data_IF_340725849204
#
_entry.id   IF_340725849204
#
_cell.length_a   1.000
_cell.length_b   1.000
_cell.length_c   1.000
_cell.angle_alpha   90.00
_cell.angle_beta   90.00
_cell.angle_gamma   90.00
#
_symmetry.space_group_name_H-M   'P 1'
#
loop_
_entity.id
_entity.type
_entity.pdbx_description
1 polymer ?
#
# COMPACT_ATOMS: atom_id res chain seq x y z
N UNK A 1 4.66 3.46 4.82
CA UNK A 1 5.37 4.56 5.68
C UNK A 1 5.90 5.63 5.06
N UNK A 2 6.91 5.19 3.79
CA UNK A 2 7.70 5.90 3.64
C UNK A 2 6.99 6.78 2.59
N UNK A 3 5.83 6.25 1.61
CA UNK A 3 4.70 7.48 1.12
C UNK A 3 4.08 9.27 2.33
N UNK A 4 4.16 8.35 3.17
CA UNK A 4 3.14 9.29 4.05
C UNK A 4 4.42 10.66 4.53
N UNK A 5 5.65 10.24 4.46
CA UNK A 5 6.71 10.96 4.66
C UNK A 5 7.00 11.97 3.97
N UNK A 6 7.04 11.24 2.78
CA UNK A 6 7.17 11.91 1.43
C UNK A 6 6.02 13.19 1.14
N UNK A 7 4.43 12.62 1.34
CA UNK A 7 3.84 13.64 1.40
C UNK A 7 3.90 14.86 1.97
N UNK A 8 4.32 14.08 3.48
CA UNK A 8 4.37 15.39 4.46
C UNK A 8 5.69 16.45 4.22
N UNK A 9 6.81 15.71 3.17
CA UNK A 9 7.81 16.75 2.90
C UNK A 9 7.55 17.46 1.70
N UNK A 10 6.89 16.72 0.84
CA UNK A 10 6.34 17.59 -0.05
C UNK A 10 5.19 18.86 -0.03
N UNK A 11 4.43 19.34 1.13
CA UNK A 11 3.02 19.68 1.66
C UNK A 11 4.00 20.76 1.99
N UNK A 12 5.12 20.49 3.44
CA UNK A 12 6.49 21.15 3.70
C UNK A 12 6.68 22.19 2.38
N UNK A 13 7.24 21.76 1.04
CA UNK A 13 8.11 22.36 0.17
C UNK A 13 6.77 23.37 0.09
N UNK A 14 5.27 22.60 -0.83
CA UNK A 14 4.51 23.65 -1.38
C UNK A 14 4.39 24.42 -0.63
N UNK A 15 3.98 24.20 0.92
CA UNK A 15 4.04 25.57 1.97
C UNK A 15 4.66 26.62 1.90
N UNK A 16 5.83 26.41 2.23
CA UNK A 16 7.14 27.14 2.37
C UNK A 16 6.91 27.95 0.94
N UNK A 17 7.17 27.28 -0.31
CA UNK A 17 6.66 28.14 -1.51
C UNK A 17 5.67 29.21 -1.80
N UNK A 18 4.51 28.69 -0.80
CA UNK A 18 2.96 29.71 -0.77
C UNK A 18 2.98 30.57 0.05
N UNK A 19 4.39 30.68 1.04
CA UNK A 19 4.78 32.01 1.84
C UNK A 19 6.09 32.82 0.73
N UNK A 20 6.89 32.41 0.45
CA UNK A 20 8.07 33.11 -0.48
C UNK A 20 7.83 33.22 -1.40
N UNK A 21 7.47 32.24 -2.57
CA UNK A 21 7.66 32.51 -4.09
C UNK A 21 8.50 32.37 -4.28
N UNK A 22 9.63 31.48 -3.53
CA UNK A 22 10.82 30.86 -4.02
C UNK A 22 10.72 29.93 -4.80
N UNK A 23 11.63 29.73 -5.81
CA UNK A 23 11.24 28.49 -7.23
C UNK A 23 12.40 27.48 -6.80
N UNK A 24 13.41 28.24 -6.63
CA UNK A 24 14.26 27.32 -5.80
C UNK A 24 13.72 26.19 -5.06
N UNK A 25 13.06 26.42 -3.60
CA UNK A 25 12.11 25.65 -2.90
C UNK A 25 11.09 24.79 -3.78
N UNK A 26 10.73 24.76 -4.50
CA UNK A 26 10.12 23.94 -5.37
C UNK A 26 10.61 23.21 -6.16
N UNK A 27 11.73 23.27 -7.24
CA UNK A 27 12.50 22.52 -7.14
C UNK A 27 12.92 21.29 -6.31
N UNK A 28 12.73 21.27 -5.48
CA UNK A 28 13.19 20.06 -4.33
C UNK A 28 12.11 19.49 -4.06
N UNK A 29 11.18 19.45 -4.97
CA UNK A 29 9.89 18.22 -5.83
C UNK A 29 10.68 17.47 -6.87
N UNK A 30 11.76 17.79 -7.64
CA UNK A 30 12.57 16.90 -8.36
C UNK A 30 13.19 15.67 -8.04
N UNK A 31 14.31 16.28 -6.90
CA UNK A 31 14.84 14.90 -6.47
C UNK A 31 13.76 14.39 -5.74
N UNK A 32 12.72 14.90 -4.79
CA UNK A 32 11.66 13.79 -4.03
C UNK A 32 11.38 13.19 -4.84
N UNK A 33 11.03 13.15 -5.84
CA UNK A 33 10.02 12.49 -6.97
C UNK A 33 10.83 11.18 -7.32
N UNK A 34 11.42 11.77 -7.72
CA UNK A 34 13.01 10.91 -8.64
C UNK A 34 12.99 9.26 -7.45
N UNK A 35 13.19 9.68 -5.78
CA UNK A 35 13.29 9.04 -5.14
C UNK A 35 12.16 8.29 -4.43
N UNK A 36 10.71 8.95 -4.55
CA UNK A 36 10.18 8.30 -4.53
C UNK A 36 9.51 7.39 -5.72
N UNK A 37 9.41 7.57 -6.53
CA UNK A 37 9.35 6.76 -8.00
C UNK A 37 9.87 5.47 -7.88
N UNK A 38 10.89 5.24 -7.41
CA UNK A 38 12.03 4.39 -6.84
C UNK A 38 11.47 3.43 -5.75
N UNK A 39 10.97 4.05 -4.94
CA UNK A 39 10.53 3.51 -3.49
C UNK A 39 9.55 3.11 -3.46
N UNK A 40 8.15 3.42 -3.84
CA UNK A 40 6.86 2.90 -3.89
C UNK A 40 5.52 3.26 -4.80
N UNK A 41 4.98 3.06 -5.09
CA UNK A 41 3.97 3.00 -6.45
C UNK A 41 3.25 4.28 -6.06
N UNK A 42 2.67 4.84 -4.90
CA UNK A 42 2.06 5.54 -4.71
C UNK A 42 2.62 7.45 -4.59
N UNK A 43 4.08 7.22 -5.21
CA UNK A 43 4.46 8.49 -5.52
C UNK A 43 3.07 9.34 -6.77
N UNK A 44 1.93 9.06 -6.96
CA UNK A 44 1.52 9.32 -7.87
C UNK A 44 0.31 10.26 -7.00
N UNK A 45 0.41 10.13 -5.46
CA UNK A 45 0.14 11.25 -4.85
C UNK A 45 0.49 12.76 -5.04
N UNK A 46 1.77 12.25 -4.83
CA UNK A 46 3.06 14.05 -5.44
C UNK A 46 2.60 14.39 -6.41
N UNK A 47 2.33 13.99 -7.50
CA UNK A 47 2.36 14.16 -8.74
C UNK A 47 0.58 14.48 -8.87
N UNK A 48 -0.44 14.50 -8.10
CA UNK A 48 -1.26 14.85 -7.95
C UNK A 48 -2.04 16.27 -7.05
N UNK A 49 -0.47 15.95 -5.93
CA UNK A 49 -0.52 17.67 -5.29
C UNK A 49 0.13 18.58 -6.25
N UNK A 50 1.53 18.60 -6.96
CA UNK A 50 1.76 19.39 -7.90
C UNK A 50 0.26 19.71 -9.00
N UNK A 51 -0.03 18.86 -9.73
CA UNK A 51 -1.07 19.02 -10.25
C UNK A 51 -2.33 19.76 -9.84
N UNK A 52 -2.75 19.68 -8.82
CA UNK A 52 -3.33 20.40 -7.89
C UNK A 52 -3.23 22.19 -7.72
N UNK A 53 -1.91 22.17 -7.34
CA UNK A 53 -1.17 23.69 -6.54
C UNK A 53 -1.68 24.42 -8.67
N UNK A 54 -0.79 23.56 -9.47
CA UNK A 54 -0.77 23.79 -10.86
C UNK A 54 -2.29 24.20 -11.40
N UNK A 55 -3.67 23.70 -10.94
CA UNK A 55 -4.78 24.10 -11.41
C UNK A 55 -5.13 25.65 -11.00
N UNK A 56 -4.45 25.37 -9.05
CA UNK A 56 -4.68 26.91 -8.26
C UNK A 56 -4.34 27.97 -9.41
N UNK A 57 -3.06 27.94 -9.48
CA UNK A 57 -2.17 28.73 -10.14
C UNK A 57 -2.69 29.21 -11.76
N UNK A 58 -3.19 28.77 -12.68
CA UNK A 58 -4.21 28.87 -13.97
C UNK A 58 -4.65 29.49 -13.76
N UNK A 59 -5.81 28.85 -12.30
CA UNK A 59 -7.68 30.05 -12.60
C UNK A 59 -6.99 31.33 -11.91
N UNK A 60 -5.95 31.23 -10.91
CA UNK A 60 -5.97 32.71 -10.59
C UNK A 60 -5.23 33.45 -11.80
N UNK A 61 -4.40 33.14 -12.53
CA UNK A 61 -3.82 33.81 -13.56
C UNK A 61 -4.93 34.35 -14.22
N UNK A 62 -5.60 33.16 -15.08
CA UNK A 62 -6.84 33.53 -15.76
C UNK A 62 -8.31 34.47 -15.43
N UNK A 63 -8.05 34.60 -13.60
CA UNK A 63 -8.72 35.27 -13.10
C UNK A 63 -8.09 36.66 -13.07
N UNK A 64 -6.79 36.94 -12.56
CA UNK A 64 -6.22 38.76 -12.15
C UNK A 64 -5.82 38.91 -13.62
N UNK A 65 -5.71 38.04 -14.50
CA UNK A 65 -5.19 38.47 -15.79
C UNK A 65 -3.60 39.52 -15.91
N UNK A 66 -2.89 39.30 -14.86
CA UNK A 66 -1.92 39.57 -14.52
C UNK A 66 -0.73 39.19 -15.02
N UNK A 67 0.42 39.85 -15.58
CA UNK A 67 1.72 39.51 -16.19
C UNK A 67 2.70 38.72 -15.44
N UNK A 68 2.53 38.90 -13.50
CA UNK A 68 3.55 38.31 -12.76
C UNK A 68 2.50 36.82 -12.80
N UNK A 69 1.27 37.07 -12.24
CA UNK A 69 0.54 35.55 -11.94
C UNK A 69 0.73 34.54 -13.26
N UNK A 70 0.37 35.15 -14.40
CA UNK A 70 1.18 34.23 -16.08
C UNK A 70 2.13 33.98 -15.87
N UNK A 71 3.69 34.21 -14.96
CA UNK A 71 4.89 33.91 -14.81
C UNK A 71 4.84 33.18 -13.92
N UNK A 72 4.03 33.21 -13.07
CA UNK A 72 3.88 31.62 -12.11
C UNK A 72 3.30 30.55 -12.61
N UNK A 73 2.21 31.07 -12.90
CA UNK A 73 1.42 29.90 -13.58
C UNK A 73 2.32 29.03 -14.60
N UNK A 74 3.00 29.74 -15.68
CA UNK A 74 4.04 29.24 -15.98
C UNK A 74 5.15 28.53 -15.56
N UNK A 75 5.55 29.21 -14.49
CA UNK A 75 6.86 28.18 -13.76
C UNK A 75 6.20 27.28 -13.07
N UNK A 76 5.27 26.96 -12.69
CA UNK A 76 4.51 26.11 -11.68
C UNK A 76 4.06 25.00 -12.84
N UNK A 77 3.72 25.12 -13.82
CA UNK A 77 3.12 24.28 -15.13
C UNK A 77 4.79 23.85 -15.27
N UNK A 78 5.82 24.20 -15.31
CA UNK A 78 7.13 23.76 -16.09
C UNK A 78 7.32 22.90 -14.61
N UNK A 79 7.37 23.06 -13.49
CA UNK A 79 7.98 22.22 -12.28
C UNK A 79 7.04 21.21 -12.44
N UNK A 80 5.75 21.30 -12.45
CA UNK A 80 5.14 20.24 -12.17
C UNK A 80 5.45 18.96 -13.76
N UNK A 81 5.15 19.63 -14.93
CA UNK A 81 6.04 18.46 -15.89
C UNK A 81 6.86 18.47 -15.53
N UNK A 82 8.09 18.84 -14.92
CA UNK A 82 9.37 18.37 -14.47
C UNK A 82 9.28 17.38 -13.70
N UNK A 83 8.20 17.59 -12.99
CA UNK A 83 8.09 16.40 -11.65
C UNK A 83 7.71 15.42 -12.42
N UNK A 84 6.69 15.46 -13.35
CA UNK A 84 6.53 14.03 -14.22
C UNK A 84 7.58 13.42 -15.02
N UNK A 85 8.63 14.38 -15.16
CA UNK A 85 9.44 13.61 -16.14
C UNK A 85 10.73 12.98 -14.82
N UNK A 86 10.53 13.52 -14.00
CA UNK A 86 11.51 12.95 -13.10
C UNK A 86 10.81 11.42 -12.36
N UNK A 87 9.82 11.53 -12.24
CA UNK A 87 9.49 9.73 -12.22
C UNK A 87 9.39 8.78 -12.63
N UNK A 88 10.30 9.23 -14.21
CA UNK A 88 10.43 8.42 -15.51
C UNK A 88 12.34 8.08 -15.12
N UNK A 89 12.79 9.07 -14.12
CA UNK A 89 14.32 8.36 -13.73
C UNK A 89 14.32 7.30 -12.66
N UNK A 90 13.96 5.61 -13.36
CA UNK A 90 13.35 4.40 -12.07
C UNK A 90 13.80 3.70 -13.63
N UNK A 91 14.45 2.33 -13.25
CA UNK A 91 14.56 1.63 -14.12
C UNK A 91 13.86 0.90 -15.09
N UNK A 92 11.80 0.77 -14.72
CA UNK A 92 10.78 0.68 -15.55
C UNK A 92 10.45 1.83 -16.56
N UNK A 93 11.20 3.21 -16.33
CA UNK A 93 10.99 4.00 -17.13
C UNK A 93 9.10 4.63 -17.08
N UNK A 94 8.54 4.45 -18.25
CA UNK A 94 7.43 5.28 -18.17
C UNK A 94 6.87 3.96 -18.04
N UNK A 95 6.99 2.37 -17.62
CA UNK A 95 5.91 1.39 -17.47
C UNK A 95 6.29 1.12 -16.18
N UNK A 96 6.83 2.28 -14.72
CA UNK A 96 6.24 2.83 -13.38
C UNK A 96 4.89 2.91 -13.62
N UNK A 97 4.16 3.28 -14.23
CA UNK A 97 2.23 3.98 -14.40
C UNK A 97 1.91 2.12 -14.47
N UNK A 98 2.37 1.24 -14.96
CA UNK A 98 1.75 -0.24 -15.57
C UNK A 98 0.71 -0.60 -14.24
N UNK A 99 1.07 -1.21 -12.91
CA UNK A 99 0.85 -1.37 -11.92
C UNK A 99 -0.09 -0.73 -11.31
N UNK A 100 -0.31 0.60 -11.73
CA UNK A 100 -1.20 1.60 -11.42
C UNK A 100 -2.56 1.05 -12.26
N UNK A 101 -2.90 1.09 -13.61
CA UNK A 101 -3.40 0.65 -14.84
C UNK A 101 -3.92 -0.50 -14.31
N UNK A 102 -3.30 -1.46 -13.93
CA UNK A 102 -3.80 -2.84 -13.59
C UNK A 102 -4.65 -2.56 -12.50
N UNK A 103 -4.10 -1.71 -11.39
CA UNK A 103 -4.94 -1.59 -10.14
C UNK A 103 -6.53 -1.59 -10.41
N UNK A 104 -6.47 -0.40 -11.47
CA UNK A 104 -7.61 0.65 -12.36
C UNK A 104 -8.61 -0.34 -12.86
N UNK A 105 -7.65 -1.14 -13.98
CA UNK A 105 -8.20 -1.93 -14.85
C UNK A 105 -8.78 -3.09 -13.85
N UNK A 106 -8.84 -3.49 -12.74
CA UNK A 106 -8.98 -4.99 -12.48
C UNK A 106 -10.51 -4.94 -11.13
N UNK A 107 -11.08 -4.05 -10.80
CA UNK A 107 -11.44 -3.65 -9.12
C UNK A 107 -12.18 -4.62 -8.93
N UNK A 108 -12.00 -5.81 -9.43
CA UNK A 108 -12.73 -7.06 -8.82
C UNK A 108 -12.27 -7.56 -7.71
N UNK A 109 -10.46 -6.75 -7.13
CA UNK A 109 -9.50 -7.55 -6.65
C UNK A 109 -9.73 -6.78 -4.63
N UNK A 110 -10.85 -5.56 -5.12
CA UNK A 110 -11.39 -4.68 -3.91
C UNK A 110 -12.22 -5.84 -3.23
N UNK A 111 -12.47 -6.57 -3.98
CA UNK A 111 -14.27 -7.59 -2.88
C UNK A 111 -13.50 -8.16 -1.68
N UNK A 112 -12.01 -8.52 -2.32
CA UNK A 112 -11.06 -10.01 -1.72
C UNK A 112 -10.27 -9.59 -0.78
N UNK A 113 -9.68 -8.42 -0.91
CA UNK A 113 -8.67 -8.00 0.09
C UNK A 113 -9.19 -6.76 1.13
N UNK A 114 -9.21 -7.00 2.41
CA UNK A 114 -9.66 -6.56 3.22
C UNK A 114 -9.20 -5.28 3.39
N UNK A 115 -7.85 -4.54 3.41
CA UNK A 115 -7.21 -3.87 3.44
C UNK A 115 -7.47 -2.51 2.84
N UNK A 116 -8.09 -2.96 0.97
CA UNK A 116 -8.24 -1.77 0.33
C UNK A 116 -10.13 -1.69 0.21
N UNK A 117 -10.66 -2.40 1.29
CA UNK A 117 -12.33 -2.04 1.35
C UNK A 117 -12.72 -0.57 1.86
N UNK A 118 -13.61 -0.52 1.28
CA UNK A 118 -13.95 0.62 2.03
C UNK A 118 -14.28 0.97 3.06
N UNK A 119 -14.56 2.13 4.25
CA UNK A 119 -14.36 2.70 5.55
C UNK A 119 -15.65 1.65 5.91
N UNK A 120 -15.71 0.35 6.58
CA UNK A 120 -16.86 0.12 7.31
C UNK A 120 -17.63 0.49 8.83
N UNK A 121 -17.06 1.35 8.84
CA UNK A 121 -17.04 1.81 10.81
C UNK A 121 -17.29 1.45 11.91
N UNK A 122 -17.05 0.65 11.68
CA UNK A 122 -16.86 -0.75 12.87
C UNK A 122 -15.44 -0.43 13.52
N UNK A 123 -15.09 -0.13 13.20
CA UNK A 123 -13.90 0.32 14.00
C UNK A 123 -13.52 2.04 14.54
N UNK A 124 -13.45 2.01 15.37
CA UNK A 124 -13.22 3.85 15.96
C UNK A 124 -12.02 4.47 15.50
N UNK A 125 -11.02 4.11 14.42
CA UNK A 125 -10.40 5.40 13.63
C UNK A 125 -11.05 5.72 12.34
N UNK A 126 -12.50 4.89 12.13
CA UNK A 126 -12.63 5.19 10.92
C UNK A 126 -13.60 6.98 11.42
N UNK A 127 -14.12 6.47 12.64
CA UNK A 127 -15.12 8.00 13.06
C UNK A 127 -13.36 8.89 13.59
N UNK A 128 -12.82 8.66 14.02
CA UNK A 128 -11.92 9.86 14.24
C UNK A 128 -11.74 10.50 12.90
N UNK A 129 -11.18 9.78 11.77
CA UNK A 129 -11.02 10.25 10.51
C UNK A 129 -11.94 11.25 9.87
N UNK A 130 -13.42 10.62 10.50
CA UNK A 130 -15.02 11.39 9.64
C UNK A 130 -14.73 12.73 10.92
N UNK A 131 -14.41 12.53 12.34
CA UNK A 131 -14.21 13.99 12.57
C UNK A 131 -13.46 14.74 12.14
N UNK A 132 -11.98 14.20 12.06
CA UNK A 132 -11.04 15.22 11.88
C UNK A 132 -11.32 15.78 10.39
N UNK A 133 -12.22 15.45 9.45
CA UNK A 133 -12.59 15.33 8.17
C UNK A 133 -13.40 16.49 8.16
N UNK A 134 -14.48 16.22 9.06
CA UNK A 134 -15.62 17.75 9.11
C UNK A 134 -15.16 18.46 9.73
N UNK A 135 -14.14 18.81 10.70
CA UNK A 135 -13.50 19.62 11.23
C UNK A 135 -12.80 20.50 9.99
N UNK A 136 -11.92 19.72 8.88
CA UNK A 136 -11.13 20.38 8.06
C UNK A 136 -12.58 20.94 7.17
N UNK A 137 -13.62 20.23 6.73
CA UNK A 137 -13.95 20.90 5.92
C UNK A 137 -14.86 22.37 6.84
N UNK A 138 -15.27 22.01 7.68
CA UNK A 138 -15.57 23.16 8.44
C UNK A 138 -14.63 24.59 8.65
N UNK A 139 -13.59 24.18 9.03
CA UNK A 139 -12.58 25.15 8.98
C UNK A 139 -12.20 26.20 7.34
N UNK A 140 -11.88 25.15 6.51
CA UNK A 140 -11.96 25.59 5.31
C UNK A 140 -13.60 26.55 5.25
N UNK A 141 -14.76 26.00 5.26
CA UNK A 141 -16.09 26.90 5.21
C UNK A 141 -15.76 28.36 5.99
N UNK A 142 -14.62 28.29 7.23
CA UNK A 142 -15.18 29.65 7.90
C UNK A 142 -14.24 30.73 7.40
N UNK A 143 -13.10 30.49 6.38
CA UNK A 143 -12.61 30.95 5.14
C UNK A 143 -13.16 32.35 4.59
N UNK A 144 -13.00 33.90 5.02
CA UNK A 144 -13.65 34.87 3.89
C UNK A 144 -13.30 34.46 2.66
N UNK A 145 -12.28 33.72 1.99
CA UNK A 145 -11.74 33.14 0.67
C UNK A 145 -10.99 31.82 0.93
N UNK A 146 -12.02 31.19 0.01
CA UNK A 146 -11.46 29.73 -0.35
C UNK A 146 -10.62 29.74 -1.27
N UNK A 147 -9.55 28.91 -1.01
CA UNK A 147 -8.52 28.79 -1.98
C UNK A 147 -8.75 27.32 -2.79
N UNK A 148 -8.32 27.31 -4.21
CA UNK A 148 -8.58 26.10 -4.71
C UNK A 148 -7.88 24.64 -4.67
N UNK A 149 -7.28 24.92 -4.13
CA UNK A 149 -5.47 23.54 -3.67
C UNK A 149 -6.30 22.80 -2.42
N UNK A 150 -6.52 23.69 -1.44
CA UNK A 150 -7.14 22.87 -0.35
C UNK A 150 -8.58 22.15 -0.48
N UNK A 151 -9.04 22.78 -1.30
CA UNK A 151 -10.70 22.19 -1.99
C UNK A 151 -10.16 20.77 -2.78
N UNK A 152 -9.64 21.44 -3.58
CA UNK A 152 -9.12 19.99 -4.24
C UNK A 152 -9.00 18.34 -3.62
N UNK A 153 -7.31 19.25 -2.86
CA UNK A 153 -6.86 18.05 -2.29
C UNK A 153 -7.77 17.43 -1.12
N UNK A 154 -8.18 18.05 -0.50
CA UNK A 154 -9.23 17.96 0.54
C UNK A 154 -10.34 16.53 -0.27
N UNK A 155 -10.99 17.08 -1.19
CA UNK A 155 -12.12 16.66 -1.74
C UNK A 155 -11.74 15.00 -2.61
N UNK A 156 -10.41 14.94 -3.42
CA UNK A 156 -9.76 13.81 -3.91
C UNK A 156 -9.13 12.52 -2.64
N UNK A 157 -8.84 13.49 -1.54
CA UNK A 157 -8.53 12.67 -0.36
C UNK A 157 -10.04 12.07 0.17
N UNK A 158 -10.82 12.45 0.11
CA UNK A 158 -12.15 11.96 0.97
C UNK A 158 -12.17 11.24 -0.13
N UNK A 159 -12.70 10.93 -1.20
CA UNK A 159 -12.71 10.28 -2.62
C UNK A 159 -12.01 9.19 -2.40
N UNK A 160 -11.02 9.41 -2.30
CA UNK A 160 -10.40 7.83 -1.80
C UNK A 160 -10.12 7.12 -0.53
N UNK A 161 -10.48 7.93 0.71
CA UNK A 161 -10.22 7.24 1.60
C UNK A 161 -11.71 6.30 1.82
N UNK A 162 -12.88 7.07 1.37
CA UNK A 162 -14.10 6.12 1.60
C UNK A 162 -14.04 5.41 0.58
N UNK A 163 -13.18 5.28 -0.50
CA UNK A 163 -12.96 4.00 -1.47
C UNK A 163 -12.13 2.97 -0.92
N UNK A 164 -11.06 3.60 -0.36
CA UNK A 164 -10.13 2.71 0.11
C UNK A 164 -9.37 3.27 1.80
N UNK A 165 -9.98 1.77 2.90
CA UNK A 165 -9.58 2.42 3.84
C UNK A 165 -7.79 2.70 4.38
N UNK A 166 -6.91 1.33 3.42
CA UNK A 166 -5.65 2.06 3.19
C UNK A 166 -5.41 3.47 2.51
N UNK A 167 -6.44 3.89 1.76
CA UNK A 167 -5.69 5.31 1.67
C UNK A 167 -6.28 6.27 2.45
N UNK A 168 -7.15 6.34 3.77
CA UNK A 168 -7.02 6.63 4.69
C UNK A 168 -6.47 7.94 5.07
N UNK A 169 -5.62 7.32 5.26
CA UNK A 169 -4.18 8.27 5.79
C UNK A 169 -3.97 9.45 5.04
N UNK A 170 -3.68 9.27 3.65
CA UNK A 170 -4.11 10.48 3.25
C UNK A 170 -4.89 11.75 3.25
N UNK A 171 -6.23 11.31 3.37
CA UNK A 171 -7.23 12.00 3.48
C UNK A 171 -7.17 12.86 5.19
N UNK A 172 -6.57 11.71 6.16
CA UNK A 172 -6.08 12.39 7.54
C UNK A 172 -5.07 13.27 7.53
N UNK A 173 -3.87 13.39 6.70
CA UNK A 173 -2.73 13.99 7.14
C UNK A 173 -3.37 15.45 6.21
N UNK A 174 -4.08 15.27 4.85
CA UNK A 174 -4.69 16.71 4.27
C UNK A 174 -5.18 17.42 5.53
N UNK A 175 -6.52 16.78 6.00
CA UNK A 175 -7.54 17.21 6.79
C UNK A 175 -7.08 18.39 7.98
N UNK A 176 -5.68 17.55 8.24
CA UNK A 176 -4.99 17.80 9.36
C UNK A 176 -4.16 19.46 9.00
N UNK A 177 -3.40 18.82 7.79
CA UNK A 177 -2.92 20.08 7.05
C UNK A 177 -4.15 21.45 6.85
N UNK A 178 -5.40 21.17 6.36
CA UNK A 178 -6.30 22.06 6.35
C UNK A 178 -6.43 22.72 7.85
N UNK A 179 -6.59 22.47 8.53
CA UNK A 179 -6.41 22.42 10.33
C UNK A 179 -5.47 23.10 10.84
N UNK A 180 -4.37 22.83 10.68
CA UNK A 180 -3.50 23.32 11.14
C UNK A 180 -2.90 24.96 10.16
N UNK A 181 -3.77 24.49 8.87
CA UNK A 181 -3.02 26.11 8.15
C UNK A 181 -4.37 27.14 8.26
N UNK A 182 -5.45 27.23 8.97
CA UNK A 182 -6.41 27.66 9.56
C UNK A 182 -6.30 27.66 10.58
N UNK A 183 -6.02 27.08 11.50
CA UNK A 183 -6.37 27.74 12.93
C UNK A 183 -5.30 28.93 13.26
N UNK A 184 -6.17 29.99 14.17
CA UNK A 184 -5.34 31.17 14.47
C UNK A 184 -4.33 30.57 15.70
N UNK A 185 -3.09 30.17 14.71
CA UNK A 185 -1.97 30.06 15.75
C UNK A 185 -1.37 31.65 16.27
N UNK A 186 -1.41 32.22 17.29
CA UNK A 186 -1.07 32.82 18.42
C UNK A 186 0.48 32.34 18.62
N UNK A 187 1.46 33.72 17.64
CA UNK A 187 2.98 33.43 17.65
C UNK A 187 3.51 33.52 18.78
N UNK A 188 3.17 32.05 19.96
CA UNK A 188 3.87 31.51 20.72
C UNK A 188 4.68 30.44 19.79
N UNK A 189 5.75 31.47 19.09
CA UNK A 189 6.89 30.18 19.02
C UNK A 189 7.57 29.36 19.86
N UNK A 190 7.07 28.25 20.13
CA UNK A 190 7.19 27.35 20.28
C UNK A 190 8.83 26.87 19.04
N UNK A 191 9.82 27.77 19.91
CA UNK A 191 10.47 27.09 18.72
C UNK A 191 11.12 25.62 19.47
N UNK A 192 10.66 24.93 18.85
CA UNK A 192 11.19 23.63 19.36
C UNK A 192 12.32 23.23 18.01
N UNK A 193 13.39 23.49 18.81
CA UNK A 193 14.87 22.82 18.38
C UNK A 193 14.37 21.70 17.49
N UNK A 194 14.23 21.42 16.12
CA UNK A 194 14.05 20.67 14.75
C UNK A 194 14.66 19.18 15.55
N UNK A 195 15.78 19.08 16.43
CA UNK A 195 16.84 18.19 16.96
C UNK A 195 16.03 17.50 17.83
N UNK A 196 15.68 18.40 18.75
CA UNK A 196 14.62 18.22 19.88
C UNK A 196 13.23 17.55 20.01
N UNK A 197 12.58 17.94 18.67
CA UNK A 197 11.74 17.47 17.96
C UNK A 197 11.71 16.32 17.28
N UNK A 198 12.93 15.89 16.91
CA UNK A 198 13.30 14.52 16.27
C UNK A 198 13.68 13.66 17.64
N UNK A 199 14.52 14.39 18.14
CA UNK A 199 15.18 13.49 19.54
C UNK A 199 13.77 12.98 20.21
N UNK A 200 12.30 13.61 20.47
CA UNK A 200 11.49 13.54 20.83
C UNK A 200 10.71 12.60 20.15
N UNK A 201 10.67 12.68 19.39
CA UNK A 201 9.95 11.50 18.30
C UNK A 201 10.92 10.29 18.17
N UNK A 202 11.83 10.21 18.39
CA UNK A 202 12.89 9.31 17.68
C UNK A 202 12.92 8.56 19.89
N UNK A 203 12.50 9.20 20.80
CA UNK A 203 12.54 8.26 22.03
C UNK A 203 11.21 7.72 22.07
N UNK A 204 10.15 8.71 21.73
CA UNK A 204 9.10 8.23 21.72
C UNK A 204 8.65 7.13 20.59
N UNK A 205 9.23 7.25 19.61
CA UNK A 205 9.24 5.68 18.76
C UNK A 205 9.64 4.74 19.71
N UNK A 206 10.97 4.66 19.95
CA UNK A 206 12.15 3.38 21.00
C UNK A 206 11.00 3.17 22.24
N UNK A 207 10.29 4.11 22.81
CA UNK A 207 9.77 3.82 24.34
C UNK A 207 8.51 3.03 23.85
N UNK A 208 7.62 3.34 22.66
CA UNK A 208 6.75 2.77 22.17
C UNK A 208 6.87 1.54 21.90
N UNK A 209 8.03 1.24 20.69
CA UNK A 209 8.52 0.31 20.57
C UNK A 209 9.22 -0.65 21.70
N UNK A 210 9.73 -0.12 22.63
CA UNK A 210 10.14 -0.97 23.64
C UNK A 210 9.03 -1.03 24.71
N UNK A 211 8.12 -0.42 24.61
CA UNK A 211 7.10 -1.19 25.07
C UNK A 211 6.30 -1.84 24.94
N UNK A 212 6.34 -2.19 23.57
CA UNK A 212 5.85 -3.39 22.61
C UNK A 212 6.44 -5.05 22.97
N UNK A 213 7.36 -4.68 24.01
CA UNK A 213 8.42 -6.23 23.81
C UNK A 213 8.76 -6.40 22.30
N UNK A 214 9.04 -5.53 21.10
CA UNK A 214 9.95 -6.38 20.47
C UNK A 214 11.17 -6.81 20.37
N UNK A 215 11.63 -7.80 21.06
CA UNK A 215 12.33 -9.03 20.89
C UNK A 215 12.68 -9.61 19.00
N UNK A 216 13.53 -10.53 18.91
CA UNK A 216 13.11 -11.26 18.07
C UNK A 216 12.59 -12.53 18.41
N UNK A 217 12.85 -12.93 19.42
CA UNK A 217 11.82 -14.41 19.94
C UNK A 217 10.37 -13.86 20.50
N UNK A 218 9.73 -12.68 20.27
CA UNK A 218 8.51 -12.38 20.03
C UNK A 218 7.94 -12.22 18.96
N UNK A 219 9.25 -11.68 17.80
CA UNK A 219 8.89 -11.67 16.32
C UNK A 219 8.34 -12.56 15.60
N UNK A 220 9.77 -13.76 15.97
CA UNK A 220 10.22 -14.99 15.67
C UNK A 220 8.41 -15.88 16.13
N UNK A 221 8.22 -15.84 17.40
CA UNK A 221 6.64 -16.50 17.99
C UNK A 221 5.51 -16.01 16.78
N UNK A 222 5.23 -14.87 16.91
CA UNK A 222 4.36 -13.89 16.10
C UNK A 222 4.53 -14.40 14.59
N UNK A 223 5.41 -14.76 14.02
CA UNK A 223 6.24 -15.38 12.76
C UNK A 223 5.71 -16.71 12.42
N UNK A 224 5.77 -17.56 13.31
CA UNK A 224 5.46 -19.38 13.82
C UNK A 224 4.00 -19.22 13.74
N UNK A 225 2.92 -18.09 14.59
CA UNK A 225 1.53 -18.19 14.37
C UNK A 225 1.11 -17.94 13.06
N UNK A 226 1.39 -16.83 12.46
CA UNK A 226 0.60 -16.78 11.25
C UNK A 226 1.26 -17.06 9.74
N UNK A 227 2.41 -18.18 9.43
CA UNK A 227 3.37 -18.42 8.93
C UNK A 227 3.63 -19.64 8.94
N UNK A 228 3.88 -20.75 7.94
CA UNK A 228 3.72 -22.00 8.29
C UNK A 228 5.13 -22.27 8.26
N UNK A 229 5.94 -21.72 9.07
CA UNK A 229 7.56 -22.25 9.57
C UNK A 229 7.70 -23.36 9.74
N UNK A 230 7.02 -24.43 10.33
CA UNK A 230 7.96 -25.30 10.79
C UNK A 230 7.10 -26.68 9.27
N UNK A 231 6.19 -26.27 8.86
CA UNK A 231 6.20 -27.22 7.86
C UNK A 231 6.92 -26.44 6.73
N UNK A 232 7.78 -25.37 6.49
CA UNK A 232 8.79 -25.23 5.49
C UNK A 232 10.13 -25.87 6.25
N UNK A 233 10.79 -25.85 7.17
CA UNK A 233 11.58 -26.31 7.67
C UNK A 233 11.38 -27.96 7.48
N UNK A 234 10.15 -28.61 7.87
CA UNK A 234 9.87 -29.77 6.49
C UNK A 234 9.98 -29.81 5.25
N UNK A 235 9.62 -29.30 4.98
CA UNK A 235 9.79 -29.29 2.99
C UNK A 235 11.23 -29.21 3.13
N UNK A 236 12.50 -28.26 3.72
CA UNK A 236 13.36 -28.07 3.41
C UNK A 236 14.32 -29.48 3.39
N UNK A 237 13.53 -30.37 4.53
CA UNK A 237 14.35 -31.40 5.12
C UNK A 237 14.27 -32.76 4.05
N UNK A 238 13.17 -32.43 3.18
CA UNK A 238 12.73 -33.55 2.63
C UNK A 238 12.59 -33.21 1.04
N UNK A 239 12.93 -34.07 0.15
CA UNK A 239 12.45 -33.65 -1.37
C UNK A 239 10.97 -33.75 -1.39
N UNK A 240 10.15 -33.02 -1.91
CA UNK A 240 9.09 -32.33 -2.05
C UNK A 240 8.35 -33.36 -3.65
N UNK A 241 7.58 -33.11 -4.04
CA UNK A 241 7.41 -33.34 -5.59
C UNK A 241 7.00 -32.11 -5.81
N UNK A 242 7.19 -31.40 -6.75
CA UNK A 242 7.22 -30.06 -7.40
C UNK A 242 5.51 -30.26 -8.76
N UNK A 243 4.77 -29.26 -9.05
CA UNK A 243 4.61 -27.68 -8.31
C UNK A 243 4.09 -27.54 -7.27
N UNK A 244 4.94 -26.41 -6.59
CA UNK A 244 4.40 -26.34 -5.15
C UNK A 244 2.87 -25.47 -5.37
N UNK A 245 1.66 -25.78 -4.39
CA UNK A 245 0.11 -24.81 -5.02
C UNK A 245 0.41 -24.57 -2.80
N UNK A 246 0.20 -23.22 -2.97
CA UNK A 246 -0.13 -22.27 -1.56
C UNK A 246 -1.26 -21.42 -1.45
N UNK A 247 -1.36 -21.11 0.02
CA UNK A 247 -2.28 -20.05 0.25
C UNK A 247 -1.91 -18.53 -0.57
N UNK A 248 -2.46 -17.81 -0.81
CA UNK A 248 -2.01 -16.59 -1.02
C UNK A 248 -1.39 -15.54 -0.18
N UNK A 249 -1.50 -15.81 1.11
CA UNK A 249 -1.19 -14.84 2.34
C UNK A 249 0.34 -15.35 2.64
N UNK A 250 0.52 -16.72 2.34
CA UNK A 250 1.66 -17.20 2.62
C UNK A 250 2.79 -16.98 1.27
N UNK A 251 2.11 -17.10 0.24
CA UNK A 251 2.91 -16.81 -1.23
C UNK A 251 4.24 -16.30 -1.25
N UNK A 252 4.28 -14.71 -0.50
CA UNK A 252 5.47 -14.02 -0.05
C UNK A 252 6.46 -14.46 1.12
N UNK A 253 5.98 -15.08 2.22
CA UNK A 253 6.98 -16.15 2.87
C UNK A 253 7.24 -16.92 2.35
N UNK A 254 6.61 -18.26 1.81
CA UNK A 254 7.19 -19.03 0.59
C UNK A 254 7.97 -18.28 -0.72
N UNK A 255 7.94 -17.55 -0.62
CA UNK A 255 8.96 -17.20 -2.21
C UNK A 255 10.73 -16.58 -1.15
N UNK A 256 10.63 -16.11 0.02
CA UNK A 256 11.37 -15.70 0.83
C UNK A 256 12.08 -17.22 1.54
N UNK A 257 11.33 -17.97 2.20
CA UNK A 257 11.62 -19.50 2.52
C UNK A 257 11.96 -20.34 2.11
N UNK A 258 11.91 -20.53 0.99
CA UNK A 258 11.84 -21.98 -0.02
C UNK A 258 12.42 -21.75 -1.19
N UNK A 259 13.53 -20.90 -1.45
CA UNK A 259 14.58 -19.95 -2.46
C UNK A 259 14.46 -21.52 -3.92
N UNK A 260 13.86 -21.07 -4.89
CA UNK A 260 14.49 -22.07 -6.16
C UNK A 260 13.12 -22.74 -6.28
N UNK A 261 11.96 -22.74 -5.75
CA UNK A 261 10.99 -23.49 -5.56
C UNK A 261 9.76 -22.12 -5.85
N UNK A 262 8.75 -22.45 -7.19
CA UNK A 262 8.17 -21.77 -7.55
C UNK A 262 6.31 -22.01 -6.92
N UNK A 263 6.57 -20.87 -5.74
CA UNK A 263 5.35 -20.33 -5.66
C UNK A 263 4.37 -20.05 -6.64
N UNK A 264 2.62 -21.05 -6.36
CA UNK A 264 1.53 -20.93 -7.33
C UNK A 264 0.81 -19.17 -7.20
N UNK A 265 0.55 -18.95 -6.09
CA UNK A 265 0.29 -17.09 -6.04
C UNK A 265 1.25 -16.60 -4.92
N UNK A 266 0.65 -15.45 -5.00
CA UNK A 266 1.35 -14.59 -3.79
C UNK A 266 0.96 -13.30 -3.82
N UNK A 267 0.50 -12.46 -2.87
CA UNK A 267 0.25 -11.13 -2.26
C UNK A 267 -0.20 -10.19 -3.32
N UNK A 268 0.64 -10.17 -4.85
CA UNK A 268 0.43 -9.19 -5.55
C UNK A 268 -0.39 -10.05 -6.73
N UNK A 269 -1.69 -9.92 -5.97
CA UNK A 269 -2.81 -10.36 -6.84
C UNK A 269 -3.09 -9.67 -7.73
N UNK A 270 -2.85 -8.54 -8.48
CA UNK A 270 -3.22 -7.75 -10.14
C UNK A 270 -2.12 -8.58 -10.76
N UNK A 271 -1.21 -9.14 -10.40
CA UNK A 271 -0.33 -9.60 -11.23
C UNK A 271 -0.64 -11.21 -12.25
N UNK A 272 -1.71 -11.55 -11.06
CA UNK A 272 -1.83 -12.95 -11.65
C UNK A 272 -2.90 -13.33 -12.29
N UNK A 273 -3.86 -11.67 -12.28
CA UNK A 273 -5.06 -11.45 -13.45
C UNK A 273 -6.14 -12.01 -12.36
N UNK A 274 -7.44 -11.24 -12.35
CA UNK A 274 -8.27 -11.54 -11.67
C UNK A 274 -9.13 -13.04 -11.64
N UNK A 275 -9.46 -13.42 -12.96
CA UNK A 275 -9.49 -14.64 -13.18
C UNK A 275 -8.75 -15.66 -12.67
N UNK A 276 -7.73 -15.57 -12.65
CA UNK A 276 -7.19 -16.76 -11.81
C UNK A 276 -6.99 -16.88 -10.09
N UNK A 277 -7.25 -15.74 -9.75
CA UNK A 277 -7.00 -15.13 -8.52
C UNK A 277 -8.81 -15.53 -7.72
N UNK A 278 -9.40 -15.23 -8.54
CA UNK A 278 -10.81 -15.76 -7.95
C UNK A 278 -11.15 -17.20 -8.00
N UNK A 279 -10.71 -18.07 -9.14
CA UNK A 279 -10.46 -19.51 -9.16
C UNK A 279 -9.59 -20.02 -7.67
N UNK A 280 -8.50 -19.47 -7.56
CA UNK A 280 -7.73 -19.65 -6.41
C UNK A 280 -8.63 -19.25 -4.70
N UNK A 281 -9.36 -18.11 -4.75
CA UNK A 281 -10.11 -18.04 -3.69
C UNK A 281 -11.15 -18.88 -3.67
N UNK A 282 -12.04 -19.54 -4.70
CA UNK A 282 -13.18 -20.58 -4.48
C UNK A 282 -12.43 -22.13 -4.20
N UNK A 283 -11.07 -22.17 -4.57
CA UNK A 283 -10.65 -23.64 -4.16
C UNK A 283 -10.50 -23.84 -2.68
N UNK A 284 -9.53 -22.42 -2.23
CA UNK A 284 -9.14 -22.28 -0.56
C UNK A 284 -10.27 -22.24 0.17
N UNK A 285 -11.49 -21.58 -0.61
CA UNK A 285 -13.09 -21.84 -0.07
C UNK A 285 -13.83 -22.96 0.22
N UNK A 286 -13.37 -24.01 -1.09
CA UNK A 286 -13.88 -25.40 -0.83
C UNK A 286 -14.95 -25.08 -1.69
N UNK A 287 -15.26 -24.16 -2.73
CA UNK A 287 -16.13 -24.39 -3.50
C UNK A 287 -16.00 -25.66 -4.73
N UNK A 288 -17.35 -25.96 -4.84
CA UNK A 288 -17.78 -27.29 -5.56
C UNK A 288 -16.96 -27.61 -6.63
N UNK A 289 -16.57 -26.05 -7.05
CA UNK A 289 -15.09 -26.21 -8.59
C UNK A 289 -13.80 -26.39 -8.58
N UNK A 290 -13.60 -26.46 -7.39
CA UNK A 290 -12.07 -27.01 -6.83
C UNK A 290 -11.50 -27.86 -7.42
N UNK A 291 -12.35 -28.99 -7.60
CA UNK A 291 -12.09 -30.53 -8.54
C UNK A 291 -11.36 -30.08 -9.83
N UNK A 292 -12.09 -28.94 -10.45
CA UNK A 292 -11.80 -28.47 -11.98
C UNK A 292 -10.63 -27.27 -11.81
N UNK A 293 -9.93 -26.54 -10.39
CA UNK A 293 -8.63 -26.31 -10.62
C UNK A 293 -7.53 -26.87 -11.04
N UNK A 294 -7.23 -26.73 -12.65
CA UNK A 294 -6.03 -27.05 -12.89
C UNK A 294 -4.49 -26.73 -12.05
N UNK A 295 -4.22 -26.04 -11.58
CA UNK A 295 -2.90 -25.63 -11.06
C UNK A 295 -2.98 -26.42 -9.76
N UNK A 296 -4.37 -26.71 -8.64
CA UNK A 296 -4.02 -27.79 -7.55
C UNK A 296 -3.64 -29.03 -8.16
N UNK A 297 -4.81 -29.35 -9.26
CA UNK A 297 -4.59 -31.14 -9.68
C UNK A 297 -3.24 -31.27 -10.42
N UNK A 298 -2.09 -30.10 -10.89
CA UNK A 298 -0.95 -30.41 -11.44
C UNK A 298 -0.23 -30.12 -9.80
N UNK A 299 -0.44 -29.80 -8.93
CA UNK A 299 0.47 -29.81 -8.11
C UNK A 299 1.30 -31.24 -7.24
N UNK A 300 2.78 -31.24 -7.34
CA UNK A 300 3.26 -32.08 -6.31
C UNK A 300 2.99 -32.11 -4.95
N UNK A 301 2.90 -30.79 -4.80
CA UNK A 301 2.78 -30.52 -2.79
C UNK A 301 1.88 -29.55 -2.80
N UNK A 302 1.03 -29.16 -1.80
CA UNK A 302 0.11 -28.45 -1.62
C UNK A 302 0.19 -28.06 -0.13
N UNK A 303 0.39 -26.81 0.47
CA UNK A 303 0.69 -26.28 1.85
C UNK A 303 -0.30 -25.40 1.82
N UNK A 304 -1.04 -25.43 3.30
CA UNK A 304 -2.33 -24.70 3.36
C UNK A 304 -2.34 -24.56 4.87
N UNK A 305 -3.04 -23.29 5.38
CA UNK A 305 -4.32 -23.07 6.81
C UNK A 305 -4.50 -24.15 7.21
N UNK A 306 -4.10 -24.75 8.51
CA UNK A 306 -4.85 -26.00 8.99
C UNK A 306 -6.38 -25.72 9.34
N UNK A 307 -6.67 -24.55 8.98
CA UNK A 307 -8.54 -24.38 9.02
C UNK A 307 -8.89 -24.39 8.03
N UNK A 308 -8.22 -24.18 6.75
CA UNK A 308 -8.69 -23.52 5.28
C UNK A 308 -9.87 -25.34 5.44
N UNK A 309 -11.00 -24.67 4.40
CA UNK A 309 -11.84 -25.45 4.15
C UNK A 309 -11.51 -26.45 3.05
N UNK A 310 -10.48 -26.06 2.47
CA UNK A 310 -9.92 -27.05 1.23
C UNK A 310 -9.63 -28.38 2.21
N UNK A 311 -9.19 -28.03 3.33
CA UNK A 311 -8.38 -29.56 3.94
C UNK A 311 -9.10 -30.74 4.74
N UNK A 312 -10.30 -30.44 4.51
CA UNK A 312 -11.37 -31.16 4.81
C UNK A 312 -11.88 -32.52 3.46
N UNK A 313 -12.00 -31.29 2.44
CA UNK A 313 -11.67 -32.13 1.00
C UNK A 313 -11.08 -33.39 1.05
N UNK A 314 -9.44 -32.09 0.97
CA UNK A 314 -8.21 -32.99 0.59
C UNK A 314 -8.06 -34.14 1.31
N UNK A 315 -7.99 -34.14 2.72
CA UNK A 315 -8.20 -35.28 3.37
C UNK A 315 -8.75 -36.73 3.23
N UNK A 316 -10.09 -36.51 2.23
CA UNK A 316 -11.31 -37.36 1.46
C UNK A 316 -10.88 -37.92 0.45
N UNK A 317 -9.89 -37.11 -0.15
CA UNK A 317 -9.68 -37.07 -1.73
C UNK A 317 -8.01 -38.46 -1.44
N UNK A 318 -7.93 -39.53 -2.43
CA UNK A 318 -7.68 -40.45 -2.47
C UNK A 318 -6.06 -39.69 -3.40
N UNK A 319 -6.32 -38.45 -3.92
CA UNK A 319 -5.03 -38.21 -4.76
C UNK A 319 -4.42 -37.49 -4.01
N UNK A 320 -4.41 -37.12 -2.56
CA UNK A 320 -3.65 -36.63 -1.41
C UNK A 320 -2.78 -36.75 -0.35
N UNK A 321 -1.73 -37.20 -0.22
CA UNK A 321 -1.84 -37.69 1.16
C UNK A 321 -1.05 -36.87 2.27
N UNK A 322 -1.35 -36.95 3.03
CA UNK A 322 -0.94 -35.68 4.67
C UNK A 322 0.27 -36.49 4.26
N UNK A 323 1.56 -35.17 4.69
CA UNK A 323 2.84 -35.56 5.02
C UNK A 323 3.11 -34.81 5.97
N UNK A 324 2.65 -33.57 6.48
CA UNK A 324 3.00 -33.08 7.55
C UNK A 324 1.88 -32.10 8.03
N UNK A 325 1.57 -31.88 9.41
CA UNK A 325 0.47 -30.88 10.27
C UNK A 325 1.01 -30.81 11.48
N UNK A 326 0.71 -29.50 11.67
CA UNK A 326 1.07 -28.68 12.53
C UNK A 326 -0.55 -27.71 12.92
N UNK A 327 -0.53 -26.70 14.15
CA UNK A 327 -1.07 -25.64 14.76
C UNK A 327 -1.48 -25.11 13.20
N UNK A 328 -0.75 -24.65 12.88
CA UNK A 328 -1.04 -23.70 11.58
C UNK A 328 -0.99 -24.08 10.50
N UNK A 329 -0.46 -25.41 9.90
CA UNK A 329 -0.38 -25.38 8.62
C UNK A 329 -0.91 -27.20 8.31
N UNK A 330 -0.52 -27.58 7.00
CA UNK A 330 -0.95 -29.01 6.45
C UNK A 330 -0.04 -28.67 5.37
N UNK A 331 0.49 -29.55 4.73
CA UNK A 331 1.03 -30.29 3.89
C UNK A 331 0.66 -31.50 3.29
N UNK A 332 0.28 -31.40 2.19
CA UNK A 332 -0.05 -32.88 1.47
C UNK A 332 0.82 -32.88 0.06
N UNK A 333 1.20 -34.68 -0.46
CA UNK A 333 1.88 -34.55 -1.74
C UNK A 333 0.38 -35.36 -2.27
N UNK A 334 1.22 -35.46 -3.66
CA UNK A 334 -0.21 -35.87 -4.64
C UNK A 334 0.72 -37.18 -5.17
N UNK A 335 -0.12 -38.62 -4.99
CA UNK A 335 -0.05 -39.25 -5.02
C UNK A 335 0.03 -39.66 -6.72
N UNK A 336 0.23 -38.84 -7.21
CA UNK A 336 0.34 -39.31 -9.00
C UNK A 336 1.86 -38.45 -9.25
N UNK A 337 2.45 -37.80 -8.34
CA UNK A 337 3.94 -36.76 -9.05
C UNK A 337 4.73 -37.77 -8.68
N UNK A 338 4.92 -38.92 -7.87
CA UNK A 338 6.09 -39.73 -7.46
C UNK A 338 6.26 -40.94 -8.95
N UNK A 339 5.76 -40.63 -9.61
CA UNK A 339 5.94 -41.36 -11.10
C UNK A 339 6.67 -40.55 -11.98
N UNK A 340 7.25 -39.45 -11.86
CA UNK A 340 7.94 -38.62 -12.79
C UNK A 340 9.67 -38.23 -12.45
N UNK A 341 10.01 -38.85 -11.26
CA UNK A 341 11.58 -38.68 -11.41
C UNK A 341 12.25 -39.66 -11.98
N UNK A 342 11.87 -40.72 -12.88
CA UNK A 342 12.75 -41.94 -13.27
C UNK A 342 12.48 -41.83 -15.05
N UNK A 343 13.19 -40.62 -15.43
CA UNK A 343 13.14 -40.69 -16.85
C UNK A 343 13.54 -39.39 -17.04
N UNK A 344 15.45 -39.13 -16.74
CA UNK A 344 16.16 -38.36 -17.93
C UNK A 344 17.57 -38.45 -17.48
#
# INVERSE_FOLDING_TARGET
MFTILFVIIEMEILSRWRKSKNFATLLLLLPLMVLWANIHIQFVFGLFLCGALMVEVVVVAMQSNTAADRQIARRVAGVTLACMAATLCNPYHVWVYQPLLDIVRQPGFYHYITEVQALDFRNWPDWVFLVVAAISVFALGRRRKVRLFPVLVLMVAMVLAFRSARDAWFGLVMALWIIGATWPTEPERLRANPLMVFAGAVVATAFAFGARGLSNAALEKKLSMDFPVAAVEYLQQTDFPEPLWNDFNWGGYLIWSLPGHLVSMDSRGYIHGLKRFEQSVKTWSGDSSWRNDAELLMAGTVILPLRAPLVGLLRNDLRFDVQYEDETAIVFFSSGAANTGESK
#
